data_IF_225309256121
#
_entry.id   IF_225309256121
#
_cell.length_a   1.000
_cell.length_b   1.000
_cell.length_c   1.000
_cell.angle_alpha   90.00
_cell.angle_beta   90.00
_cell.angle_gamma   90.00
#
_symmetry.space_group_name_H-M   'P 1'
#
loop_
_entity.id
_entity.type
_entity.pdbx_description
1 polymer ?
#
# COMPACT_ATOMS: atom_id res chain seq x y z
N UNK A 1 -9.53 -12.52 11.45
CA UNK A 1 -8.66 -12.68 10.29
C UNK A 1 -7.46 -13.75 10.79
N UNK A 2 -7.31 -14.70 10.27
CA UNK A 2 -6.25 -15.95 10.51
C UNK A 2 -5.19 -15.40 9.96
N UNK A 3 -4.51 -15.18 10.63
CA UNK A 3 -3.03 -14.49 9.63
C UNK A 3 -1.79 -15.17 10.99
N UNK A 4 -1.09 -16.38 10.61
CA UNK A 4 -0.68 -17.37 11.00
C UNK A 4 0.77 -16.34 11.25
N UNK A 5 0.92 -15.52 10.58
CA UNK A 5 2.23 -14.78 11.27
C UNK A 5 1.79 -13.82 12.17
N UNK A 6 0.94 -13.24 12.35
CA UNK A 6 0.01 -11.88 13.35
C UNK A 6 0.45 -12.98 14.58
N UNK A 7 -0.91 -14.02 14.60
CA UNK A 7 -0.84 -14.61 15.30
C UNK A 7 -0.17 -15.53 16.07
N UNK A 8 1.19 -16.02 15.47
CA UNK A 8 2.51 -16.33 15.69
C UNK A 8 3.43 -15.13 17.00
N UNK A 9 2.95 -14.04 16.26
CA UNK A 9 3.90 -12.63 16.88
C UNK A 9 3.59 -12.44 18.27
N UNK A 10 1.75 -12.50 18.14
CA UNK A 10 1.24 -12.03 19.59
C UNK A 10 1.52 -13.33 20.50
N UNK A 11 0.84 -14.76 20.10
CA UNK A 11 1.52 -15.47 21.75
C UNK A 11 2.43 -16.17 21.55
N UNK A 12 3.68 -15.41 20.72
CA UNK A 12 5.18 -16.11 21.27
C UNK A 12 5.51 -14.69 22.47
N UNK A 13 4.82 -13.57 22.20
CA UNK A 13 5.05 -11.99 23.49
C UNK A 13 3.97 -13.10 24.42
N UNK A 14 3.20 -13.17 24.64
CA UNK A 14 2.56 -13.81 25.93
C UNK A 14 3.18 -15.15 26.40
N UNK A 15 4.63 -15.96 25.67
CA UNK A 15 5.20 -16.73 26.18
C UNK A 15 5.33 -18.28 25.29
N UNK A 16 4.40 -18.67 24.51
CA UNK A 16 4.48 -19.45 23.47
C UNK A 16 5.59 -20.06 22.75
N UNK A 17 5.69 -20.81 23.48
CA UNK A 17 7.42 -21.57 23.04
C UNK A 17 7.25 -22.83 22.13
N UNK A 18 6.30 -23.25 21.20
CA UNK A 18 5.90 -23.91 20.14
C UNK A 18 6.34 -23.77 18.71
N UNK A 19 6.72 -24.05 18.10
CA UNK A 19 6.97 -23.69 16.50
C UNK A 19 5.90 -22.98 15.69
N UNK A 20 5.75 -22.20 14.54
CA UNK A 20 5.17 -21.95 13.72
C UNK A 20 4.44 -23.06 13.02
N UNK A 21 5.03 -24.17 12.92
CA UNK A 21 4.42 -25.65 11.79
C UNK A 21 3.57 -25.59 12.69
N UNK A 22 3.33 -25.83 14.11
CA UNK A 22 2.68 -26.40 14.65
C UNK A 22 1.59 -25.15 14.80
N UNK A 23 1.78 -24.24 14.95
CA UNK A 23 0.18 -23.23 15.13
C UNK A 23 -0.41 -23.09 13.31
N UNK A 24 0.44 -23.27 12.50
CA UNK A 24 -0.13 -23.25 11.18
C UNK A 24 -0.80 -24.82 11.13
N UNK A 25 -0.71 -25.86 11.32
CA UNK A 25 -1.38 -26.97 10.99
C UNK A 25 -2.38 -26.80 12.30
N UNK A 26 -2.81 -26.06 13.33
CA UNK A 26 -4.01 -26.20 14.53
C UNK A 26 -5.24 -24.84 13.51
N UNK A 27 -4.14 -23.94 12.89
CA UNK A 27 -5.22 -23.09 12.36
C UNK A 27 -5.59 -23.39 10.55
N UNK A 28 -5.15 -24.54 10.35
CA UNK A 28 -5.81 -24.50 8.95
C UNK A 28 -6.77 -25.30 8.49
N UNK A 29 -7.51 -25.76 9.54
CA UNK A 29 -8.91 -26.48 9.66
C UNK A 29 -10.28 -25.49 9.56
N UNK A 30 -9.80 -24.27 10.52
CA UNK A 30 -10.49 -23.31 10.98
C UNK A 30 -10.63 -22.46 9.96
N UNK A 31 -9.64 -22.47 8.90
CA UNK A 31 -9.62 -21.22 7.58
C UNK A 31 -10.64 -21.43 6.58
N UNK A 32 -11.62 -20.92 5.99
CA UNK A 32 -12.17 -20.65 5.04
C UNK A 32 -11.34 -20.91 3.78
N UNK A 33 -11.16 -22.35 2.96
CA UNK A 33 -10.59 -22.31 1.77
C UNK A 33 -11.23 -21.16 0.23
N UNK A 34 -9.98 -20.75 0.25
CA UNK A 34 -10.50 -19.23 -1.52
C UNK A 34 -10.05 -19.88 -2.60
N UNK A 35 -10.72 -20.10 -3.27
CA UNK A 35 -10.41 -20.45 -4.94
C UNK A 35 -9.13 -19.22 -4.95
N UNK A 36 -7.91 -20.18 -5.70
CA UNK A 36 -6.93 -19.19 -6.40
C UNK A 36 -7.34 -18.45 -7.73
N UNK A 37 -7.16 -17.14 -7.58
CA UNK A 37 -7.40 -16.86 -8.98
C UNK A 37 -6.13 -16.51 -9.21
N UNK A 38 -5.82 -16.93 -10.50
CA UNK A 38 -4.26 -17.07 -11.49
C UNK A 38 -4.66 -15.53 -11.35
N UNK A 39 -3.40 -14.72 -11.38
CA UNK A 39 -3.08 -13.04 -11.59
C UNK A 39 -1.25 -13.58 -12.45
N UNK A 40 -1.89 -13.18 -13.77
CA UNK A 40 -0.98 -13.17 -14.09
C UNK A 40 0.18 -11.70 -13.55
N UNK A 41 1.37 -11.97 -13.33
CA UNK A 41 2.03 -10.74 -12.85
C UNK A 41 3.08 -9.97 -14.12
N UNK A 42 2.99 -8.74 -13.98
CA UNK A 42 4.29 -8.14 -14.74
C UNK A 42 4.83 -7.14 -13.91
N UNK A 43 6.15 -7.16 -14.20
CA UNK A 43 7.12 -6.42 -13.60
C UNK A 43 7.56 -4.87 -14.22
N UNK A 44 8.15 -4.21 -13.61
CA UNK A 44 8.10 -2.36 -13.68
C UNK A 44 9.57 -2.40 -13.84
N UNK A 45 10.16 -1.68 -14.58
CA UNK A 45 11.83 -1.43 -14.28
C UNK A 45 11.99 -0.24 -13.05
N UNK A 46 13.11 -0.35 -12.38
CA UNK A 46 13.62 0.23 -11.70
C UNK A 46 13.00 2.22 -11.61
N UNK A 47 12.33 2.58 -10.66
CA UNK A 47 11.96 4.53 -11.09
C UNK A 47 10.59 4.19 -12.35
N UNK A 48 10.46 3.18 -12.75
CA UNK A 48 9.23 3.40 -13.90
C UNK A 48 7.74 3.88 -13.48
N UNK A 49 7.09 3.19 -12.32
CA UNK A 49 6.19 3.13 -11.79
C UNK A 49 5.51 3.27 -10.31
N UNK A 50 4.62 4.29 -10.00
CA UNK A 50 4.11 4.05 -8.57
C UNK A 50 2.58 3.79 -8.94
N UNK A 51 1.88 3.10 -8.25
CA UNK A 51 0.56 2.66 -8.04
C UNK A 51 0.16 3.65 -6.62
N UNK A 52 -0.85 4.16 -6.98
CA UNK A 52 -1.90 4.72 -6.16
C UNK A 52 -3.15 3.77 -5.99
N UNK A 53 -3.37 3.87 -4.56
CA UNK A 53 -4.84 3.55 -3.86
C UNK A 53 -5.26 3.42 -2.45
N UNK A 54 -6.66 3.84 -2.44
CA UNK A 54 -6.94 3.86 -1.04
C UNK A 54 -7.61 2.37 -0.59
N UNK A 55 -7.46 2.62 0.69
CA UNK A 55 -8.08 1.89 1.83
C UNK A 55 -9.17 2.48 2.86
N UNK A 56 -9.86 1.48 3.13
CA UNK A 56 -10.60 2.38 4.92
C UNK A 56 -10.44 1.05 5.98
N UNK A 57 -10.67 1.86 6.77
CA UNK A 57 -10.66 1.01 8.25
C UNK A 57 -11.18 1.11 9.02
N UNK A 58 -12.22 0.79 10.23
CA UNK A 58 -12.88 0.94 10.92
C UNK A 58 -11.49 1.31 12.51
N UNK A 59 -11.11 2.30 13.13
CA UNK A 59 -10.52 2.29 14.31
C UNK A 59 -10.98 2.84 15.76
N UNK A 60 -10.56 3.38 16.38
CA UNK A 60 -10.65 4.11 17.60
C UNK A 60 -9.43 5.27 17.37
N UNK A 61 -9.74 6.07 16.79
CA UNK A 61 -9.00 7.87 17.45
C UNK A 61 -9.29 8.57 18.26
N UNK A 62 -8.43 8.92 19.40
CA UNK A 62 -8.98 10.04 19.97
C UNK A 62 -10.52 9.58 20.81
N UNK A 63 -10.46 8.09 21.21
CA UNK A 63 -11.49 7.65 22.16
C UNK A 63 -12.44 7.38 21.29
N UNK A 64 -12.59 7.70 19.82
CA UNK A 64 -13.56 7.69 19.91
C UNK A 64 -13.77 6.74 18.11
N UNK A 65 -14.53 5.73 17.71
CA UNK A 65 -14.77 4.81 16.77
C UNK A 65 -14.70 5.25 15.44
N UNK A 66 -13.88 6.07 15.06
CA UNK A 66 -14.07 6.45 13.16
C UNK A 66 -13.43 5.58 11.84
N UNK A 67 -14.10 6.06 10.70
CA UNK A 67 -13.84 5.25 9.52
C UNK A 67 -12.05 6.29 9.28
N UNK A 68 -11.12 6.02 9.61
CA UNK A 68 -9.51 5.95 8.91
C UNK A 68 -9.55 5.55 7.42
N UNK A 69 -9.27 6.72 6.23
CA UNK A 69 -8.60 6.51 5.20
C UNK A 69 -7.48 6.33 4.86
N UNK A 70 -6.74 5.49 4.18
CA UNK A 70 -5.14 5.50 4.24
C UNK A 70 -4.85 5.00 2.53
N UNK A 71 -3.91 6.40 2.24
CA UNK A 71 -3.77 6.06 1.37
C UNK A 71 -2.31 5.61 0.65
N UNK A 72 -2.46 4.41 -0.11
CA UNK A 72 -1.41 3.30 -0.24
C UNK A 72 -0.91 3.62 -1.37
N UNK A 73 1.27 4.21 -1.56
CA UNK A 73 1.48 4.64 -2.77
C UNK A 73 3.22 3.14 -2.72
N UNK A 74 2.54 2.20 -3.96
CA UNK A 74 3.88 1.59 -3.93
C UNK A 74 4.47 1.43 -5.11
N UNK A 75 5.83 1.45 -4.91
CA UNK A 75 6.40 1.33 -6.19
C UNK A 75 6.25 0.05 -7.04
N UNK A 76 6.34 0.14 -7.97
CA UNK A 76 6.33 -0.80 -9.22
C UNK A 76 7.23 -2.36 -9.30
N UNK A 77 8.84 -2.06 -8.67
CA UNK A 77 9.72 -2.64 -9.10
C UNK A 77 10.08 -3.12 -7.37
N UNK A 78 10.47 -2.39 -6.59
CA UNK A 78 11.15 -2.83 -4.98
C UNK A 78 9.79 -3.40 -4.07
N UNK A 79 9.09 -2.99 -4.48
CA UNK A 79 7.08 -3.35 -3.64
C UNK A 79 7.65 -2.51 -2.61
N UNK A 80 8.13 -1.45 -2.57
CA UNK A 80 8.19 -0.40 -1.18
C UNK A 80 7.15 0.24 -1.03
N UNK A 81 6.60 0.77 -0.20
CA UNK A 81 5.51 1.63 0.08
C UNK A 81 5.17 2.61 1.06
N UNK A 82 4.53 3.79 0.86
CA UNK A 82 4.25 4.40 1.73
C UNK A 82 2.94 4.58 1.72
N UNK A 83 2.70 4.92 3.24
CA UNK A 83 1.05 5.12 3.31
C UNK A 83 0.71 6.21 4.32
N UNK A 84 -0.42 7.11 4.00
CA UNK A 84 -0.81 8.20 4.80
C UNK A 84 -2.43 7.90 4.49
N UNK A 85 -2.53 8.17 6.09
CA UNK A 85 -3.47 8.12 7.23
C UNK A 85 -4.40 9.61 6.96
N UNK A 86 -5.85 9.91 6.17
CA UNK A 86 -6.06 10.72 6.61
C UNK A 86 -8.13 10.50 6.58
N UNK A 87 -8.82 11.46 7.13
CA UNK A 87 -9.96 11.85 6.99
C UNK A 87 -10.79 11.56 6.26
N UNK A 88 -10.08 12.21 4.62
CA UNK A 88 -11.28 11.79 3.71
C UNK A 88 -10.59 10.95 2.61
N UNK A 89 -10.94 10.93 1.47
CA UNK A 89 -10.29 10.63 0.42
C UNK A 89 -10.33 11.46 -0.78
N UNK A 90 -10.14 12.78 -0.69
CA UNK A 90 -10.94 14.28 -1.74
C UNK A 90 -9.54 14.32 -2.91
N UNK A 91 -9.31 15.22 -3.04
CA UNK A 91 -8.53 15.55 -3.91
C UNK A 91 -7.09 15.72 -3.27
N UNK A 92 -7.25 16.77 -2.52
CA UNK A 92 -6.67 17.57 -1.61
C UNK A 92 -5.54 16.43 -0.75
N UNK A 93 -5.99 15.39 0.17
CA UNK A 93 -5.33 14.42 0.64
C UNK A 93 -4.64 13.40 -0.57
N UNK A 94 -5.39 12.98 -1.52
CA UNK A 94 -4.64 12.39 -2.48
C UNK A 94 -3.64 13.17 -2.92
N UNK A 95 -3.34 14.07 -3.73
CA UNK A 95 -2.09 15.20 -3.71
C UNK A 95 -1.31 14.73 -2.71
N UNK A 96 -1.30 15.14 -1.49
CA UNK A 96 -0.59 15.36 -0.03
C UNK A 96 0.03 14.42 -0.46
N UNK A 97 -0.81 13.25 0.02
CA UNK A 97 -0.26 11.69 0.18
C UNK A 97 0.55 11.02 -1.08
N UNK A 98 0.46 11.54 -2.20
CA UNK A 98 1.50 11.80 -3.31
C UNK A 98 2.60 12.28 -3.20
N UNK A 99 2.83 13.58 -2.44
CA UNK A 99 3.86 14.43 -2.38
C UNK A 99 4.98 13.87 -1.21
N UNK A 100 3.84 13.19 -0.24
CA UNK A 100 4.69 12.43 1.00
C UNK A 100 5.66 11.31 0.59
N UNK A 101 5.01 10.67 -0.83
CA UNK A 101 5.73 9.37 -0.71
C UNK A 101 6.43 9.70 -1.54
N UNK A 102 6.35 10.68 -2.45
CA UNK A 102 7.75 11.33 -3.37
C UNK A 102 8.66 11.76 -2.43
N UNK A 103 8.95 12.65 -1.16
CA UNK A 103 9.71 12.66 -0.08
C UNK A 103 9.67 11.70 0.87
N UNK A 104 9.53 10.40 0.51
CA UNK A 104 9.40 9.35 1.56
C UNK A 104 10.64 8.47 0.53
N UNK A 105 10.59 8.47 -0.73
CA UNK A 105 11.08 7.65 -1.83
C UNK A 105 12.91 8.38 -2.39
N UNK A 106 12.38 9.74 -1.54
CA UNK A 106 14.05 10.83 -2.30
C UNK A 106 13.15 10.91 -4.00
N UNK A 107 12.56 11.27 -4.22
CA UNK A 107 12.24 11.15 -5.71
C UNK A 107 11.04 10.55 -6.60
N UNK A 108 10.93 10.92 -7.66
CA UNK A 108 9.57 10.72 -8.66
C UNK A 108 9.91 9.43 -9.29
N UNK A 109 8.74 8.86 -9.74
CA UNK A 109 8.52 8.11 -10.88
C UNK A 109 8.30 8.27 -12.34
N UNK A 110 8.22 7.71 -13.40
CA UNK A 110 8.19 8.39 -14.59
C UNK A 110 6.93 8.23 -14.48
N UNK A 111 5.94 7.20 -13.92
CA UNK A 111 4.52 7.06 -14.35
C UNK A 111 4.08 6.60 -12.94
N UNK A 112 2.48 7.54 -12.78
CA UNK A 112 1.64 7.40 -11.65
C UNK A 112 0.54 6.88 -12.16
N UNK A 113 0.42 5.61 -11.93
CA UNK A 113 -0.89 4.88 -12.33
C UNK A 113 -2.11 4.82 -10.79
N UNK A 114 -3.45 5.58 -11.31
CA UNK A 114 -4.33 5.63 -10.09
C UNK A 114 -5.74 5.04 -11.01
N UNK A 115 -6.24 4.79 -9.86
CA UNK A 115 -7.56 4.90 -9.94
C UNK A 115 -8.51 5.52 -10.40
N UNK A 116 -10.16 5.19 -11.68
CA UNK A 116 -11.02 6.15 -11.81
C UNK A 116 -11.82 7.03 -10.92
N UNK A 117 -10.67 7.77 -9.75
CA UNK A 117 -11.40 8.40 -8.25
C UNK A 117 -11.70 9.85 -9.06
N UNK A 118 -12.39 10.67 -8.42
CA UNK A 118 -12.62 12.22 -9.36
C UNK A 118 -11.57 13.21 -8.58
N UNK A 119 -10.78 12.48 -7.87
CA UNK A 119 -9.59 13.27 -7.68
C UNK A 119 -8.73 13.45 -8.30
N UNK A 120 -8.15 12.47 -9.52
CA UNK A 120 -7.59 12.12 -10.52
C UNK A 120 -8.00 12.09 -11.84
N UNK A 121 -9.09 11.21 -11.90
CA UNK A 121 -10.01 10.84 -12.86
C UNK A 121 -11.07 11.80 -12.96
N UNK A 122 -11.63 12.58 -14.55
CA UNK A 122 -12.88 12.75 -14.48
C UNK A 122 -13.60 12.20 -14.97
N UNK A 123 -13.00 11.32 -16.12
CA UNK A 123 -13.87 10.79 -17.63
C UNK A 123 -12.59 9.81 -17.63
N UNK A 124 -13.54 8.51 -17.99
CA UNK A 124 -12.26 7.40 -18.87
C UNK A 124 -13.28 6.35 -19.80
N UNK A 125 -13.30 7.02 -20.79
CA UNK A 125 -14.10 6.69 -22.13
C UNK A 125 -13.09 5.20 -22.85
N UNK A 126 -12.87 4.17 -22.47
CA UNK A 126 -12.34 3.06 -23.01
C UNK A 126 -10.74 3.57 -23.66
N UNK A 127 -10.21 4.19 -22.64
CA UNK A 127 -8.44 4.89 -22.48
C UNK A 127 -8.68 6.00 -23.23
N UNK A 128 -9.90 6.90 -23.22
CA UNK A 128 -9.96 8.47 -23.38
C UNK A 128 -10.41 8.89 -22.10
N UNK A 129 -8.69 9.34 -21.26
CA UNK A 129 -8.73 9.71 -20.01
C UNK A 129 -9.12 11.38 -19.92
N UNK A 130 -9.49 11.57 -19.45
CA UNK A 130 -9.79 13.21 -18.79
C UNK A 130 -9.52 13.57 -17.38
N UNK A 131 -7.99 13.40 -17.03
CA UNK A 131 -7.53 13.86 -15.90
C UNK A 131 -8.24 15.34 -15.06
N UNK A 132 -8.11 14.96 -13.83
CA UNK A 132 -8.34 16.38 -12.91
C UNK A 132 -7.24 17.10 -13.49
N UNK A 133 -7.76 19.10 -13.71
CA UNK A 133 -6.92 19.79 -13.69
C UNK A 133 -5.46 20.30 -12.71
N UNK A 134 -6.12 19.36 -11.63
CA UNK A 134 -5.18 19.56 -10.10
C UNK A 134 -3.84 18.77 -10.17
N UNK A 135 -4.58 17.14 -10.56
CA UNK A 135 -3.57 16.26 -10.53
C UNK A 135 -2.85 16.51 -11.72
N UNK A 136 -3.30 16.84 -12.69
CA UNK A 136 -2.28 17.64 -14.02
C UNK A 136 -1.15 18.68 -13.52
N UNK A 137 -1.41 19.61 -12.98
CA UNK A 137 -0.69 20.29 -12.41
C UNK A 137 0.78 19.82 -11.43
N UNK A 138 -0.17 19.04 -10.37
CA UNK A 138 0.91 17.54 -9.64
C UNK A 138 1.77 17.15 -10.50
N UNK A 139 0.95 16.31 -11.67
CA UNK A 139 2.12 15.72 -13.01
C UNK A 139 3.29 16.85 -13.49
N UNK A 140 3.11 17.91 -13.53
CA UNK A 140 3.54 18.64 -14.57
C UNK A 140 4.54 19.36 -13.45
N UNK A 141 4.37 18.90 -12.33
CA UNK A 141 5.09 19.77 -11.42
C UNK A 141 6.08 18.83 -10.93
N UNK A 142 6.07 17.48 -10.65
CA UNK A 142 6.88 16.25 -10.42
C UNK A 142 7.43 15.41 -12.17
N UNK A 143 7.11 15.71 -13.15
CA UNK A 143 7.39 15.81 -14.24
C UNK A 143 7.31 13.85 -14.33
N UNK A 144 5.86 13.45 -14.15
CA UNK A 144 5.30 12.28 -13.93
C UNK A 144 4.25 12.33 -15.21
N UNK A 145 4.39 11.58 -15.62
CA UNK A 145 2.96 10.72 -17.10
C UNK A 145 2.12 9.98 -16.18
N UNK A 146 0.91 10.67 -15.72
CA UNK A 146 -0.21 10.27 -15.05
C UNK A 146 -0.79 9.12 -15.68
N UNK A 147 -1.35 7.66 -15.26
CA UNK A 147 -2.00 6.96 -15.74
C UNK A 147 -3.19 6.37 -14.91
N UNK A 148 -4.39 6.18 -16.07
CA UNK A 148 -5.81 5.75 -15.23
C UNK A 148 -5.75 4.16 -15.64
N UNK A 149 -6.37 3.53 -14.20
CA UNK A 149 -6.23 1.96 -14.65
C UNK A 149 -8.05 2.08 -16.09
N UNK A 150 -7.49 1.06 -16.46
CA UNK A 150 -8.32 0.37 -17.49
C UNK A 150 -10.06 0.21 -16.77
N UNK A 151 -10.90 0.63 -17.29
CA UNK A 151 -12.16 0.48 -16.27
C UNK A 151 -12.43 -1.62 -16.77
N UNK A 152 -12.88 -2.09 -15.77
CA UNK A 152 -13.10 -3.21 -15.73
C UNK A 152 -11.66 -4.23 -15.79
N UNK A 153 -10.93 -3.50 -15.77
CA UNK A 153 -9.22 -4.74 -15.72
C UNK A 153 -8.43 -4.59 -14.48
N UNK A 154 -9.32 -5.42 -13.58
CA UNK A 154 -8.57 -5.26 -12.22
C UNK A 154 -6.94 -5.86 -12.10
N UNK A 155 -6.26 -6.36 -13.15
CA UNK A 155 -4.99 -6.87 -13.39
C UNK A 155 -3.77 -5.58 -13.21
N UNK A 156 -4.39 -4.58 -13.62
CA UNK A 156 -3.39 -3.56 -13.87
C UNK A 156 -2.84 -2.66 -12.48
N UNK A 157 -3.72 -2.78 -11.56
CA UNK A 157 -3.61 -2.33 -10.09
C UNK A 157 -3.19 -3.55 -9.32
N UNK A 158 -2.70 -4.48 -9.54
CA UNK A 158 -2.51 -6.02 -8.84
C UNK A 158 -1.33 -5.82 -7.39
N UNK A 159 -0.72 -4.93 -7.12
CA UNK A 159 0.56 -4.64 -6.72
C UNK A 159 0.17 -3.26 -5.57
N UNK A 160 -0.54 -2.56 -5.82
CA UNK A 160 -1.14 -1.97 -4.59
C UNK A 160 -2.45 -2.36 -3.83
N UNK A 161 -3.51 -2.85 -4.40
CA UNK A 161 -4.46 -3.94 -4.13
C UNK A 161 -3.94 -4.86 -2.77
N UNK A 162 -3.08 -5.08 -3.10
CA UNK A 162 -1.94 -6.37 -2.47
C UNK A 162 -1.62 -5.64 -0.87
N UNK A 163 -1.11 -4.31 -1.39
CA UNK A 163 -0.64 -3.80 -0.28
C UNK A 163 -1.48 -3.12 0.82
N UNK A 164 -3.03 -2.53 0.19
CA UNK A 164 -3.77 -2.06 0.95
C UNK A 164 -4.59 -2.82 1.73
N UNK A 165 -4.32 -4.80 1.11
CA UNK A 165 -4.50 -5.59 2.11
C UNK A 165 -3.99 -6.23 2.67
N UNK A 166 -2.42 -5.77 2.17
CA UNK A 166 -1.54 -6.55 3.46
C UNK A 166 -1.29 -5.77 4.66
N UNK A 167 -1.63 -4.36 4.56
CA UNK A 167 -1.94 -3.33 5.47
C UNK A 167 -3.24 -3.39 6.54
N UNK A 168 -4.35 -4.10 6.01
CA UNK A 168 -5.71 -4.29 6.90
C UNK A 168 -5.23 -5.98 7.76
N UNK A 169 -4.42 -6.41 6.94
CA UNK A 169 -4.45 -8.13 7.59
C UNK A 169 -2.87 -8.08 8.52
N UNK A 170 -1.94 -7.44 8.63
CA UNK A 170 -1.05 -7.04 9.51
C UNK A 170 -0.89 -5.88 10.27
N UNK A 171 -1.19 -4.53 9.78
CA UNK A 171 -0.74 -3.73 10.85
C UNK A 171 -2.19 -3.43 11.21
N UNK A 172 -3.39 -2.84 11.06
CA UNK A 172 -4.53 -2.39 11.56
C UNK A 172 -5.55 -3.78 12.39
N UNK A 173 -4.81 -5.32 11.84
CA UNK A 173 -5.98 -5.99 12.83
C UNK A 173 -4.40 -6.08 14.21
N UNK A 174 -4.07 -5.29 14.48
CA UNK A 174 -2.64 -4.85 15.49
C UNK A 174 -3.34 -4.04 16.73
N UNK A 175 -3.18 -3.11 15.27
CA UNK A 175 -3.44 -1.75 16.21
C UNK A 175 -4.77 -0.98 15.70
N UNK A 176 -5.35 -0.90 17.39
CA UNK A 176 -6.62 -0.43 16.96
C UNK A 176 -6.97 0.87 17.63
N UNK A 177 -6.28 1.48 18.47
CA UNK A 177 -6.45 2.41 19.19
C UNK A 177 -5.24 3.96 18.60
N UNK A 178 -5.30 4.60 18.60
CA UNK A 178 -4.42 6.13 18.02
C UNK A 178 -5.16 7.39 18.70
N UNK A 179 -3.93 7.84 19.29
CA UNK A 179 -4.60 9.58 19.96
C UNK A 179 -4.79 10.60 18.87
N UNK A 180 -4.22 10.08 17.88
CA UNK A 180 -4.53 11.20 16.42
C UNK A 180 -4.40 10.52 14.87
N UNK A 181 -4.49 11.48 14.37
CA UNK A 181 -4.10 11.22 12.66
C UNK A 181 -2.82 10.82 12.86
N UNK A 182 -2.34 11.92 13.58
CA UNK A 182 -0.31 12.47 13.78
C UNK A 182 0.32 11.01 14.35
N UNK A 183 -0.37 10.31 14.79
CA UNK A 183 0.36 9.25 15.80
C UNK A 183 -0.19 7.94 14.79
N UNK A 184 -1.64 7.88 13.94
CA UNK A 184 -1.89 6.70 12.83
C UNK A 184 -0.78 6.78 12.35
N UNK A 185 -0.50 7.82 11.58
CA UNK A 185 0.92 7.83 10.49
C UNK A 185 2.49 7.61 11.04
N UNK A 186 2.84 8.04 12.41
CA UNK A 186 3.81 7.86 12.88
C UNK A 186 4.22 6.30 13.31
N UNK A 187 3.10 5.83 13.56
CA UNK A 187 3.15 4.16 13.48
C UNK A 187 2.76 3.74 13.10
N UNK A 188 2.32 4.09 11.34
CA UNK A 188 2.60 3.11 9.69
C UNK A 188 3.95 3.37 9.67
N UNK A 189 4.27 4.68 9.53
CA UNK A 189 5.62 5.10 8.95
C UNK A 189 6.49 3.69 9.50
N UNK A 190 6.59 4.07 11.40
CA UNK A 190 7.78 2.68 12.32
C UNK A 190 7.24 1.68 11.76
N UNK A 191 6.10 0.73 11.02
CA UNK A 191 5.86 -0.02 11.13
C UNK A 191 6.53 -0.74 9.71
N UNK A 192 6.46 0.09 8.87
CA UNK A 192 6.56 0.04 7.40
C UNK A 192 8.25 -0.25 7.74
N UNK A 193 8.89 0.69 8.37
CA UNK A 193 10.47 0.51 8.53
C UNK A 193 11.13 -0.70 8.96
N UNK A 194 10.40 -1.29 10.09
CA UNK A 194 10.51 -2.02 11.05
C UNK A 194 9.92 -3.78 10.08
N UNK A 195 9.28 -3.28 9.64
CA UNK A 195 8.51 -5.09 9.75
C UNK A 195 7.92 -5.19 7.78
N UNK A 196 7.50 -4.13 6.68
CA UNK A 196 6.91 -3.90 5.67
C UNK A 196 8.23 -4.44 5.05
N UNK A 197 9.02 -3.41 5.13
CA UNK A 197 10.57 -2.98 4.25
C UNK A 197 11.27 -4.22 4.40
N UNK A 198 11.49 -4.57 5.82
CA UNK A 198 12.50 -6.11 6.01
C UNK A 198 11.80 -7.21 5.54
N UNK A 199 10.35 -7.72 5.24
CA UNK A 199 9.82 -8.84 4.92
C UNK A 199 10.31 -9.47 3.61
N UNK A 200 10.63 -10.53 3.43
CA UNK A 200 11.00 -11.27 2.21
C UNK A 200 10.02 -11.75 1.11
N UNK A 201 10.42 -10.62 -0.09
CA UNK A 201 9.60 -11.23 -1.38
C UNK A 201 9.48 -12.52 -1.55
N UNK A 202 8.98 -13.47 -0.93
CA UNK A 202 8.83 -14.78 -2.06
C UNK A 202 9.09 -14.88 -3.42
N UNK A 203 9.11 -13.99 -4.18
CA UNK A 203 9.24 -14.43 -5.85
C UNK A 203 10.60 -14.18 -6.05
N UNK A 204 11.04 -13.19 -5.14
CA UNK A 204 12.32 -12.29 -6.02
C UNK A 204 13.57 -12.96 -4.68
N UNK A 205 13.34 -13.39 -3.37
CA UNK A 205 14.07 -14.11 -2.09
C UNK A 205 15.07 -12.19 -1.94
N UNK A 206 14.39 -11.30 -1.93
CA UNK A 206 14.95 -10.39 -1.87
C UNK A 206 14.13 -9.12 -0.63
N UNK A 207 14.71 -8.15 0.09
CA UNK A 207 13.72 -7.51 0.95
C UNK A 207 13.02 -6.45 0.05
N UNK A 208 11.99 -5.60 0.04
CA UNK A 208 12.04 -4.01 -0.47
C UNK A 208 13.56 -3.60 0.12
N UNK A 209 13.66 -3.11 0.96
CA UNK A 209 14.56 -2.20 1.34
C UNK A 209 16.00 -2.73 0.45
N UNK A 210 15.91 -3.62 0.11
CA UNK A 210 17.21 -4.68 -0.24
C UNK A 210 17.07 -4.17 -2.05
N UNK A 211 15.98 -4.42 -2.49
CA UNK A 211 15.56 -3.62 -3.84
C UNK A 211 15.34 -2.20 -4.25
N UNK A 212 15.12 -1.45 -3.31
CA UNK A 212 14.73 0.18 -3.42
C UNK A 212 16.04 0.16 -3.75
N UNK A 213 17.05 -0.06 -3.30
CA UNK A 213 18.42 0.25 -2.95
C UNK A 213 18.82 0.84 -4.69
N UNK A 214 18.41 -0.18 -5.14
CA UNK A 214 18.63 -0.24 -6.90
C UNK A 214 17.87 0.74 -7.44
N UNK A 215 16.00 0.93 -6.93
CA UNK A 215 15.21 1.37 -7.59
C UNK A 215 15.23 2.83 -7.27
N UNK A 216 16.40 3.40 -6.34
CA UNK A 216 16.17 4.56 -5.77
C UNK A 216 17.33 5.42 -6.22
N UNK A 217 18.10 5.07 -7.29
CA UNK A 217 18.84 5.82 -8.17
C UNK A 217 18.21 6.00 -9.57
N UNK A 218 17.33 5.73 -10.17
CA UNK A 218 16.27 5.58 -11.15
C UNK A 218 14.79 6.49 -10.86
N UNK A 219 14.93 7.42 -9.71
CA UNK A 219 13.89 8.25 -9.59
C UNK A 219 14.08 9.42 -9.85
N UNK A 220 13.34 10.27 -10.51
CA UNK A 220 13.53 11.68 -10.66
C UNK A 220 14.13 12.61 -9.92
N UNK A 221 14.47 13.36 -9.72
CA UNK A 221 14.78 14.71 -8.46
C UNK A 221 13.61 15.46 -8.33
#
# INVERSE_FOLDING_TARGET
>A
VWNSEVIFAEIKAMGYTGGRSMLRYYIQPKRKMRPSKRTVRFETQPGYQLQHDWGEVEVEVAGQRCKVNFAVNTLGFSRRFHVFAAPKQDAEHTYESLVRAFRYFGGCVKTVLVDNQKAAVLKNNNGKVVFNSGFLLLADHYNFLPRACRPRRARTKGKVERMVKYLKENFFVRYRRFDSFTHVNQQLEQWIADVADKRELRQFKETPEQRFALEQEHLQP
#
